data_IF_902824581939
#
_entry.id   IF_902824581939
#
_cell.length_a   1.000
_cell.length_b   1.000
_cell.length_c   1.000
_cell.angle_alpha   90.00
_cell.angle_beta   90.00
_cell.angle_gamma   90.00
#
_symmetry.space_group_name_H-M   'P 1'
#
loop_
_entity.id
_entity.type
_entity.pdbx_description
1 polymer ?
#
# COMPACT_ATOMS: atom_id res chain seq x y z
N UNK A 1 29.68 15.20 20.48
CA UNK A 1 29.05 14.49 21.32
C UNK A 1 27.60 14.39 20.73
N UNK A 2 26.69 13.20 20.64
CA UNK A 2 25.26 12.52 19.77
C UNK A 2 24.49 13.15 21.17
N UNK A 3 23.73 14.15 20.56
CA UNK A 3 22.17 14.82 21.33
C UNK A 3 21.14 13.26 20.97
N UNK A 4 20.76 13.14 21.90
CA UNK A 4 19.65 12.73 22.52
C UNK A 4 18.53 12.32 21.11
N UNK A 5 18.34 13.55 20.27
CA UNK A 5 18.16 13.97 19.03
C UNK A 5 18.42 13.59 17.89
N UNK A 6 19.58 13.45 18.20
CA UNK A 6 20.69 12.55 17.12
C UNK A 6 20.24 11.39 17.05
N UNK A 7 20.52 10.74 18.60
CA UNK A 7 20.03 9.32 18.40
C UNK A 7 19.08 9.13 18.04
N UNK A 8 17.82 9.64 18.27
CA UNK A 8 16.50 9.14 18.57
C UNK A 8 16.30 9.17 16.73
N UNK A 9 16.50 10.29 15.77
CA UNK A 9 16.58 10.40 14.49
C UNK A 9 16.83 9.39 13.88
N UNK A 10 18.34 8.77 14.49
CA UNK A 10 18.91 7.51 14.32
C UNK A 10 18.20 6.39 14.21
N UNK A 11 17.94 6.49 14.87
CA UNK A 11 17.12 4.63 15.74
C UNK A 11 15.92 4.83 14.72
N UNK A 12 14.75 6.03 14.59
CA UNK A 12 13.94 5.82 13.79
C UNK A 12 14.15 5.77 12.03
N UNK A 13 15.29 6.40 11.58
CA UNK A 13 15.52 6.16 10.38
C UNK A 13 16.10 4.81 10.32
N UNK A 14 16.91 4.22 11.01
CA UNK A 14 17.39 2.94 11.07
C UNK A 14 16.41 1.80 10.49
N UNK A 15 15.27 2.10 11.59
CA UNK A 15 14.16 1.06 11.92
C UNK A 15 13.32 0.82 10.39
N UNK A 16 12.74 2.34 9.80
CA UNK A 16 12.61 2.64 8.59
C UNK A 16 12.95 1.88 7.23
N UNK A 17 14.54 2.36 7.40
CA UNK A 17 15.52 1.55 6.21
C UNK A 17 15.46 0.15 6.08
N UNK A 18 15.65 -0.48 7.43
CA UNK A 18 15.17 -2.17 7.71
C UNK A 18 14.03 -2.94 7.29
N UNK A 19 12.86 -1.57 7.96
CA UNK A 19 11.86 -2.39 7.51
C UNK A 19 11.21 -2.50 5.77
N UNK A 20 12.05 -1.36 5.14
CA UNK A 20 11.28 -1.13 3.65
C UNK A 20 12.70 -2.23 3.04
N UNK A 21 13.97 -2.30 3.43
CA UNK A 21 14.30 -3.40 2.59
C UNK A 21 14.26 -4.72 2.76
N UNK A 22 13.65 -5.10 4.29
CA UNK A 22 13.09 -6.55 4.31
C UNK A 22 12.14 -6.79 3.65
N UNK A 23 10.78 -5.49 3.49
CA UNK A 23 9.85 -5.49 2.85
C UNK A 23 10.48 -5.82 1.31
N UNK A 24 11.13 -4.90 0.72
CA UNK A 24 11.85 -5.42 -0.76
C UNK A 24 12.64 -6.88 -1.43
N UNK A 25 13.44 -7.33 -0.06
CA UNK A 25 14.16 -8.58 0.16
C UNK A 25 12.50 -9.96 -0.56
N UNK A 26 11.35 -9.62 0.51
CA UNK A 26 10.59 -10.30 0.41
C UNK A 26 9.78 -10.45 -0.57
N UNK A 27 9.18 -9.57 -1.04
CA UNK A 27 8.87 -9.12 -2.33
C UNK A 27 9.39 -9.85 -3.91
N UNK A 28 11.02 -9.51 -3.67
CA UNK A 28 11.86 -10.30 -4.63
C UNK A 28 11.90 -11.32 -4.55
N UNK A 29 11.59 -12.40 -3.41
CA UNK A 29 12.03 -13.70 -3.34
C UNK A 29 10.73 -13.85 -3.80
N UNK A 30 9.50 -13.37 -3.07
CA UNK A 30 8.13 -13.75 -3.75
C UNK A 30 7.97 -14.02 -5.11
N UNK A 31 8.41 -12.32 -6.05
CA UNK A 31 8.38 -12.63 -7.16
C UNK A 31 9.27 -13.65 -8.10
N UNK A 32 10.67 -14.17 -7.19
CA UNK A 32 11.53 -14.72 -8.21
C UNK A 32 11.03 -16.26 -7.57
N UNK A 33 9.93 -16.66 -6.52
CA UNK A 33 10.10 -18.14 -6.22
C UNK A 33 9.23 -19.38 -7.17
N UNK A 34 8.47 -18.60 -8.31
CA UNK A 34 7.89 -19.46 -9.30
C UNK A 34 9.12 -19.27 -10.65
N UNK A 35 10.28 -19.68 -10.80
CA UNK A 35 10.90 -19.71 -11.42
C UNK A 35 10.59 -20.34 -13.08
N UNK A 36 9.80 -21.06 -12.96
CA UNK A 36 8.86 -21.95 -14.11
C UNK A 36 7.97 -20.47 -14.81
N UNK A 37 7.28 -19.60 -14.01
CA UNK A 37 6.25 -18.52 -14.81
C UNK A 37 7.10 -17.80 -15.13
N UNK A 38 8.03 -17.26 -14.52
CA UNK A 38 9.38 -16.06 -15.15
C UNK A 38 9.56 -16.54 -16.36
N UNK A 39 10.24 -17.96 -16.70
CA UNK A 39 11.13 -18.28 -17.77
C UNK A 39 9.93 -17.96 -18.60
N UNK A 40 8.81 -18.58 -18.51
CA UNK A 40 7.92 -18.73 -19.45
C UNK A 40 7.45 -17.40 -20.27
N UNK A 41 6.95 -16.41 -18.86
CA UNK A 41 6.87 -14.83 -18.72
C UNK A 41 7.90 -14.04 -19.75
N UNK A 42 9.07 -14.39 -19.87
CA UNK A 42 9.68 -13.62 -20.72
C UNK A 42 10.20 -14.28 -22.09
N UNK A 43 10.09 -15.70 -21.84
CA UNK A 43 10.22 -16.47 -23.27
C UNK A 43 8.90 -16.03 -23.80
N UNK A 44 7.87 -16.18 -23.56
CA UNK A 44 6.70 -15.76 -24.58
C UNK A 44 6.65 -17.10 -24.72
N UNK A 45 5.26 -17.61 -26.01
CA UNK A 45 5.11 -18.83 -26.01
C UNK A 45 5.58 -19.85 -27.36
N UNK A 46 5.84 -20.64 -26.36
CA UNK A 46 7.07 -21.87 -27.32
C UNK A 46 5.87 -22.22 -28.37
N UNK A 47 6.96 -22.40 -29.64
CA UNK A 47 6.13 -22.93 -30.70
C UNK A 47 6.27 -24.55 -30.29
N UNK A 48 5.41 -25.01 -29.78
CA UNK A 48 5.40 -26.58 -29.77
C UNK A 48 4.82 -27.69 -30.80
N UNK A 49 5.38 -28.13 -31.13
CA UNK A 49 4.71 -30.04 -32.19
C UNK A 49 4.63 -30.48 -32.00
N UNK A 50 3.45 -31.76 -33.10
CA UNK A 50 3.55 -33.00 -31.93
C UNK A 50 4.46 -33.49 -31.36
N UNK A 51 5.74 -33.62 -31.90
CA UNK A 51 6.91 -34.58 -31.44
C UNK A 51 7.56 -34.14 -30.11
N UNK A 52 6.75 -32.48 -29.60
CA UNK A 52 7.17 -31.36 -28.38
C UNK A 52 5.84 -32.31 -27.38
N UNK A 53 4.65 -31.89 -27.61
CA UNK A 53 3.49 -32.35 -27.22
C UNK A 53 3.46 -34.17 -26.83
N UNK A 54 3.78 -35.04 -27.56
CA UNK A 54 4.08 -36.49 -27.47
C UNK A 54 4.85 -36.79 -26.11
N UNK A 55 6.27 -35.65 -26.04
CA UNK A 55 7.12 -35.92 -25.03
C UNK A 55 6.42 -35.32 -23.71
N UNK A 56 5.14 -34.53 -23.31
CA UNK A 56 4.96 -33.97 -22.05
C UNK A 56 4.35 -35.33 -21.26
N UNK A 57 4.72 -35.91 -20.49
CA UNK A 57 4.19 -36.71 -19.31
C UNK A 57 3.21 -36.33 -18.17
N UNK A 58 4.08 -35.21 -17.81
CA UNK A 58 3.53 -34.56 -16.62
C UNK A 58 3.52 -32.60 -16.87
N UNK A 59 2.50 -31.93 -17.14
CA UNK A 59 2.28 -30.90 -17.81
C UNK A 59 2.58 -29.81 -16.36
N UNK A 60 2.40 -30.41 -15.05
CA UNK A 60 2.55 -29.98 -13.91
C UNK A 60 4.59 -29.46 -13.67
N UNK A 61 5.42 -30.56 -14.33
CA UNK A 61 6.62 -30.15 -14.23
C UNK A 61 7.17 -30.22 -15.35
N UNK A 62 6.49 -29.56 -16.22
CA UNK A 62 6.90 -29.47 -17.70
C UNK A 62 7.56 -28.48 -17.99
N UNK A 63 8.79 -27.31 -18.34
CA UNK A 63 9.18 -26.22 -17.92
C UNK A 63 8.89 -25.46 -18.96
N UNK A 64 8.68 -25.76 -20.11
CA UNK A 64 7.72 -24.96 -21.27
C UNK A 64 6.54 -25.25 -21.41
N UNK A 65 5.39 -24.62 -20.92
CA UNK A 65 4.09 -24.63 -20.56
C UNK A 65 3.24 -23.04 -20.76
N UNK A 66 3.74 -22.54 -21.58
CA UNK A 66 2.85 -21.30 -22.38
C UNK A 66 3.45 -21.70 -23.75
N UNK A 67 2.60 -21.78 -24.17
CA UNK A 67 2.90 -22.88 -25.89
C UNK A 67 1.90 -22.25 -26.89
N UNK A 68 2.46 -22.31 -28.27
CA UNK A 68 1.66 -22.05 -29.56
C UNK A 68 1.76 -23.35 -30.23
N UNK A 69 0.54 -23.60 -30.38
CA UNK A 69 0.20 -25.13 -30.76
C UNK A 69 -0.66 -24.74 -32.29
N UNK A 70 -0.04 -25.18 -33.71
CA UNK A 70 -0.76 -24.84 -34.83
C UNK A 70 -1.40 -26.28 -35.23
N UNK A 71 -2.70 -26.20 -35.25
CA UNK A 71 -3.78 -27.74 -35.86
C UNK A 71 -3.76 -28.09 -36.84
N UNK A 72 -4.14 -28.93 -37.81
CA UNK A 72 -4.72 -29.19 -39.08
C UNK A 72 -5.88 -29.20 -39.07
N UNK A 73 -7.01 -29.03 -38.38
CA UNK A 73 -8.06 -28.61 -38.30
C UNK A 73 -8.66 -28.71 -36.64
N UNK A 74 -9.98 -28.08 -36.36
CA UNK A 74 -10.29 -27.76 -35.62
C UNK A 74 -12.15 -28.47 -35.50
N UNK A 75 -12.38 -28.68 -34.47
CA UNK A 75 -13.44 -29.74 -33.92
C UNK A 75 -14.29 -29.18 -33.15
N UNK A 76 -15.37 -28.44 -32.74
CA UNK A 76 -16.09 -28.16 -31.85
C UNK A 76 -16.71 -29.43 -30.85
N UNK A 77 -16.25 -29.70 -29.54
CA UNK A 77 -16.84 -30.64 -28.45
C UNK A 77 -18.11 -30.06 -28.29
N UNK A 78 -18.74 -29.46 -28.68
CA UNK A 78 -20.10 -28.75 -27.69
C UNK A 78 -20.30 -28.64 -26.99
N UNK A 79 -19.15 -28.34 -25.93
CA UNK A 79 -19.27 -28.37 -24.08
C UNK A 79 -18.57 -26.64 -24.23
N UNK A 80 -19.59 -26.23 -23.11
CA UNK A 80 -19.42 -24.75 -22.84
C UNK A 80 -18.86 -24.53 -21.57
N UNK A 81 -18.38 -23.72 -20.96
CA UNK A 81 -18.44 -23.63 -19.45
C UNK A 81 -19.19 -21.79 -19.53
N UNK A 82 -19.50 -22.06 -18.24
CA UNK A 82 -20.89 -21.02 -17.83
C UNK A 82 -20.41 -20.47 -16.72
N UNK A 83 -19.78 -19.00 -16.70
CA UNK A 83 -20.17 -18.25 -15.17
C UNK A 83 -20.97 -18.09 -14.29
N UNK A 84 -21.63 -18.70 -13.75
CA UNK A 84 -23.05 -18.69 -13.33
C UNK A 84 -22.43 -17.13 -12.18
N UNK A 85 -23.54 -16.62 -11.66
CA UNK A 85 -23.47 -15.22 -10.24
C UNK A 85 -24.45 -15.74 -9.70
N UNK A 86 -24.48 -15.26 -8.42
CA UNK A 86 -25.56 -16.19 -7.12
C UNK A 86 -25.45 -14.72 -6.32
N UNK A 87 -26.77 -14.16 -5.68
CA UNK A 87 -26.84 -13.04 -4.81
C UNK A 87 -27.26 -14.13 -3.81
N UNK A 88 -27.68 -14.11 -2.90
CA UNK A 88 -28.41 -14.80 -1.79
C UNK A 88 -28.89 -15.98 -1.69
N UNK A 89 -28.27 -16.79 -2.57
CA UNK A 89 -28.42 -18.25 -3.28
C UNK A 89 -29.49 -18.17 -3.90
N UNK A 90 -29.66 -17.34 -4.94
CA UNK A 90 -30.78 -17.26 -6.01
C UNK A 90 -29.55 -16.85 -7.44
N UNK A 91 -29.30 -17.66 -8.38
CA UNK A 91 -28.88 -17.23 -9.51
C UNK A 91 -29.33 -16.18 -10.22
N UNK A 92 -28.78 -15.25 -10.01
CA UNK A 92 -29.09 -14.14 -11.24
C UNK A 92 -28.90 -13.65 -12.02
N UNK A 93 -27.55 -14.58 -12.89
CA UNK A 93 -27.21 -14.30 -14.48
C UNK A 93 -26.47 -15.57 -14.27
N UNK A 94 -26.39 -15.90 -15.84
CA UNK A 94 -25.83 -17.01 -16.38
C UNK A 94 -24.71 -16.68 -17.76
N UNK A 95 -23.62 -16.96 -17.98
CA UNK A 95 -22.83 -15.84 -18.94
C UNK A 95 -21.87 -17.42 -19.34
N UNK A 96 -22.11 -17.08 -20.84
CA UNK A 96 -20.93 -18.27 -21.43
C UNK A 96 -19.29 -17.99 -21.59
N UNK A 97 -19.03 -18.28 -20.62
CA UNK A 97 -17.69 -17.68 -20.27
C UNK A 97 -15.91 -18.40 -21.41
N UNK A 98 -16.79 -19.24 -21.65
CA UNK A 98 -15.71 -20.10 -22.67
C UNK A 98 -16.23 -21.29 -23.50
N UNK A 99 -15.49 -21.62 -24.89
CA UNK A 99 -16.18 -22.70 -25.51
C UNK A 99 -14.91 -24.12 -25.07
N UNK A 100 -14.83 -24.91 -25.04
CA UNK A 100 -14.20 -26.23 -25.26
C UNK A 100 -13.79 -26.71 -26.77
N UNK A 101 -12.84 -26.12 -27.41
CA UNK A 101 -12.78 -27.04 -29.05
C UNK A 101 -11.62 -28.47 -28.90
N UNK A 102 -11.69 -28.63 -30.17
CA UNK A 102 -10.60 -30.55 -30.02
C UNK A 102 -9.66 -29.72 -31.30
N UNK A 103 -8.39 -29.57 -31.62
CA UNK A 103 -7.46 -29.19 -31.93
C UNK A 103 -6.76 -30.96 -32.54
N UNK A 104 -7.12 -30.94 -34.06
CA UNK A 104 -6.20 -31.90 -34.33
C UNK A 104 -4.76 -31.85 -34.96
N UNK A 105 -4.09 -32.99 -34.25
CA UNK A 105 -2.69 -32.50 -34.33
C UNK A 105 -2.31 -33.91 -35.16
N UNK A 106 -2.12 -34.40 -36.42
CA UNK A 106 -2.29 -35.71 -36.64
C UNK A 106 -3.03 -36.65 -35.77
N UNK A 107 -2.75 -37.45 -35.47
CA UNK A 107 -3.74 -38.72 -34.75
C UNK A 107 -4.21 -38.25 -33.19
N UNK A 108 -3.65 -37.31 -32.47
CA UNK A 108 -4.04 -36.60 -31.11
C UNK A 108 -4.96 -36.16 -31.52
N UNK A 109 -5.83 -35.56 -30.21
CA UNK A 109 -6.76 -34.13 -29.88
C UNK A 109 -6.17 -33.56 -29.20
N UNK A 110 -5.90 -32.18 -28.70
CA UNK A 110 -5.96 -31.60 -27.95
C UNK A 110 -6.67 -30.40 -27.60
N UNK A 111 -7.35 -30.33 -26.22
CA UNK A 111 -8.25 -29.47 -25.68
C UNK A 111 -8.01 -28.16 -25.91
N UNK A 112 -8.60 -27.05 -26.20
CA UNK A 112 -7.87 -26.21 -25.75
C UNK A 112 -9.72 -25.58 -25.44
N UNK A 113 -9.40 -24.52 -24.49
CA UNK A 113 -11.03 -24.00 -23.38
C UNK A 113 -10.11 -22.42 -24.34
N UNK A 114 -11.30 -21.83 -25.02
CA UNK A 114 -11.30 -20.41 -25.70
C UNK A 114 -12.23 -19.39 -25.52
N UNK A 115 -12.50 -18.00 -25.47
CA UNK A 115 -13.73 -17.30 -25.17
C UNK A 115 -13.37 -16.38 -26.34
N UNK A 116 -13.05 -16.70 -27.74
CA UNK A 116 -13.15 -16.08 -28.90
C UNK A 116 -13.12 -17.30 -30.25
N UNK A 117 -13.19 -16.61 -31.53
CA UNK A 117 -13.08 -17.16 -32.17
C UNK A 117 -12.41 -18.79 -32.35
N UNK A 118 -13.42 -19.77 -33.24
CA UNK A 118 -12.16 -20.74 -33.60
C UNK A 118 -11.21 -20.09 -34.51
N UNK A 119 -9.95 -20.64 -34.04
CA UNK A 119 -8.82 -20.27 -34.75
C UNK A 119 -7.78 -21.67 -34.96
N UNK A 120 -7.37 -22.16 -36.10
CA UNK A 120 -6.45 -23.20 -36.15
C UNK A 120 -5.14 -23.13 -35.43
N UNK A 121 -4.70 -22.14 -34.68
CA UNK A 121 -3.67 -21.74 -34.32
C UNK A 121 -4.16 -21.16 -32.32
N UNK A 122 -3.68 -22.05 -31.67
CA UNK A 122 -4.03 -21.69 -30.29
C UNK A 122 -2.89 -21.10 -29.78
N UNK A 123 -2.76 -20.35 -28.33
CA UNK A 123 -1.65 -19.77 -27.58
C UNK A 123 -2.45 -19.80 -26.35
N UNK A 124 -1.83 -20.53 -25.27
CA UNK A 124 -2.48 -20.55 -24.18
C UNK A 124 -1.25 -21.13 -23.36
N UNK A 125 -1.48 -21.23 -21.52
CA UNK A 125 -0.99 -22.54 -20.94
C UNK A 125 -1.95 -23.90 -21.10
N UNK A 126 -0.75 -24.36 -21.23
CA UNK A 126 -0.90 -26.28 -20.93
C UNK A 126 -1.12 -26.48 -19.48
N UNK A 127 -2.22 -27.24 -19.49
CA UNK A 127 -3.10 -27.01 -17.51
C UNK A 127 -3.40 -28.83 -17.85
N UNK A 128 -3.27 -29.23 -16.37
CA UNK A 128 -3.96 -30.47 -16.34
C UNK A 128 -5.28 -30.39 -16.69
N UNK A 129 -6.02 -31.71 -16.61
CA UNK A 129 -7.58 -31.54 -16.98
C UNK A 129 -8.15 -31.48 -15.75
N UNK A 130 -9.51 -30.40 -15.51
CA UNK A 130 -10.05 -30.34 -14.75
C UNK A 130 -11.19 -31.49 -14.74
N UNK A 131 -11.57 -31.72 -13.45
CA UNK A 131 -11.99 -33.55 -12.85
C UNK A 131 -12.83 -33.26 -13.51
N UNK A 132 -14.04 -32.09 -13.86
CA UNK A 132 -15.32 -31.94 -14.52
C UNK A 132 -15.63 -32.21 -15.75
N UNK A 133 -14.45 -31.22 -16.27
CA UNK A 133 -14.24 -31.75 -17.77
C UNK A 133 -13.96 -33.03 -18.88
N UNK A 134 -13.32 -34.10 -17.91
CA UNK A 134 -13.39 -35.24 -18.39
C UNK A 134 -14.45 -36.05 -18.03
N UNK A 135 -15.01 -35.55 -17.53
CA UNK A 135 -16.52 -36.39 -16.71
C UNK A 135 -17.63 -36.30 -17.52
N UNK A 136 -17.41 -34.51 -18.34
CA UNK A 136 -18.67 -34.14 -18.93
C UNK A 136 -17.84 -34.38 -20.71
N UNK A 137 -16.58 -34.52 -21.57
CA UNK A 137 -16.09 -35.17 -22.48
C UNK A 137 -16.65 -36.21 -22.69
N UNK A 138 -16.56 -37.05 -21.77
CA UNK A 138 -15.91 -38.54 -21.85
C UNK A 138 -17.23 -39.44 -21.04
N UNK A 139 -18.35 -38.96 -21.21
CA UNK A 139 -19.55 -39.25 -20.88
C UNK A 139 -19.97 -40.47 -21.74
N UNK A 140 -19.99 -40.55 -22.57
CA UNK A 140 -20.45 -41.52 -23.59
C UNK A 140 -19.56 -42.48 -23.60
N UNK A 141 -20.17 -43.69 -24.65
CA UNK A 141 -18.78 -45.23 -24.44
C UNK A 141 -17.87 -44.55 -25.80
N UNK A 142 -18.88 -44.53 -27.30
CA UNK A 142 -18.06 -43.31 -27.98
C UNK A 142 -16.95 -42.76 -27.69
N UNK A 143 -16.83 -41.78 -26.89
CA UNK A 143 -15.95 -40.81 -26.40
C UNK A 143 -14.96 -41.44 -25.54
N UNK A 144 -15.33 -42.44 -24.74
CA UNK A 144 -14.49 -43.33 -24.08
C UNK A 144 -13.70 -44.18 -24.77
N UNK A 145 -13.47 -44.44 -25.57
CA UNK A 145 -12.62 -45.32 -26.53
C UNK A 145 -11.96 -44.30 -27.11
N UNK A 146 -12.37 -43.35 -27.76
CA UNK A 146 -11.15 -42.27 -27.85
C UNK A 146 -10.68 -41.20 -26.97
N UNK A 147 -10.29 -41.79 -25.39
CA UNK A 147 -9.90 -41.31 -24.38
C UNK A 147 -8.03 -40.94 -24.64
N UNK A 148 -7.69 -42.05 -25.23
CA UNK A 148 -6.12 -42.58 -26.07
C UNK A 148 -5.71 -41.85 -26.79
N UNK A 149 -6.37 -40.94 -27.73
CA UNK A 149 -6.07 -40.02 -28.43
C UNK A 149 -6.24 -39.18 -28.18
N UNK A 150 -6.69 -38.66 -26.77
CA UNK A 150 -6.77 -37.03 -26.12
C UNK A 150 -5.35 -37.39 -26.06
N UNK A 151 -4.81 -35.64 -25.51
CA UNK A 151 -3.92 -35.61 -24.56
C UNK A 151 -4.01 -35.37 -23.13
N UNK A 152 -3.21 -35.92 -21.97
CA UNK A 152 -3.88 -35.96 -20.67
C UNK A 152 -3.30 -34.22 -20.42
N UNK A 153 -3.65 -33.05 -21.09
CA UNK A 153 -3.64 -32.42 -20.46
C UNK A 153 -4.55 -31.03 -21.71
N UNK A 154 -4.98 -30.24 -21.41
CA UNK A 154 -5.37 -28.67 -21.99
C UNK A 154 -5.02 -27.56 -22.53
N UNK A 155 -5.04 -26.86 -23.30
CA UNK A 155 -4.70 -25.68 -23.90
C UNK A 155 -5.77 -24.39 -22.91
N UNK A 156 -5.12 -23.84 -22.08
CA UNK A 156 -6.30 -22.63 -21.60
C UNK A 156 -5.93 -21.68 -22.20
N UNK A 157 -6.06 -20.65 -23.32
CA UNK A 157 -5.99 -19.48 -23.52
C UNK A 157 -6.21 -18.25 -23.01
N UNK A 158 -6.30 -18.74 -21.89
CA UNK A 158 -6.76 -17.48 -20.97
C UNK A 158 -5.28 -16.22 -21.01
N UNK A 159 -5.45 -15.18 -20.15
CA UNK A 159 -4.26 -13.99 -20.37
C UNK A 159 -3.57 -14.50 -19.58
N UNK A 160 -2.29 -14.88 -19.79
CA UNK A 160 -1.02 -16.00 -19.48
C UNK A 160 -0.34 -14.92 -18.68
N UNK A 161 0.07 -13.63 -19.15
CA UNK A 161 0.93 -12.65 -18.88
C UNK A 161 0.14 -11.75 -17.98
N UNK A 162 -1.24 -11.67 -18.06
CA UNK A 162 -1.74 -10.36 -17.27
C UNK A 162 -1.65 -10.17 -15.93
N UNK A 163 -1.55 -11.34 -15.19
CA UNK A 163 -0.25 -11.46 -13.45
C UNK A 163 0.10 -10.95 -13.40
N UNK A 164 1.33 -11.38 -14.68
CA UNK A 164 2.57 -10.58 -14.38
C UNK A 164 2.68 -9.63 -14.69
N UNK A 165 2.18 -8.57 -15.14
CA UNK A 165 2.24 -7.29 -16.18
C UNK A 165 1.45 -6.46 -14.21
N UNK A 166 0.47 -6.54 -13.74
CA UNK A 166 0.30 -6.91 -12.49
C UNK A 166 0.96 -6.35 -11.86
N UNK A 167 1.77 -7.94 -11.18
CA UNK A 167 2.74 -7.77 -10.51
C UNK A 167 3.99 -6.70 -11.03
N UNK A 168 4.34 -6.45 -12.38
CA UNK A 168 5.46 -5.51 -12.17
C UNK A 168 4.58 -3.80 -12.19
N UNK A 169 3.38 -3.62 -12.50
CA UNK A 169 3.15 -2.55 -12.03
C UNK A 169 3.12 -2.59 -10.56
N UNK A 170 2.74 -3.26 -9.37
CA UNK A 170 2.63 -3.17 -8.28
C UNK A 170 4.12 -2.87 -7.95
N UNK A 171 5.08 -3.95 -8.28
CA UNK A 171 6.35 -4.12 -8.25
C UNK A 171 7.04 -2.30 -8.26
N UNK A 172 6.75 -1.46 -9.33
CA UNK A 172 6.92 -0.25 -9.88
C UNK A 172 7.04 0.66 -8.58
N UNK A 173 5.29 0.99 -7.73
CA UNK A 173 4.89 1.48 -6.93
C UNK A 173 5.57 1.67 -6.02
N UNK A 174 5.57 -0.08 -5.77
CA UNK A 174 6.23 -0.22 -4.47
C UNK A 174 7.65 0.31 -4.39
N UNK A 175 8.47 0.16 -5.50
CA UNK A 175 10.04 0.48 -5.70
C UNK A 175 9.61 2.25 -5.58
N UNK A 176 9.22 2.72 -6.16
CA UNK A 176 8.59 4.06 -5.91
C UNK A 176 8.59 4.83 -4.49
N UNK A 177 7.75 3.95 -3.67
CA UNK A 177 7.60 4.09 -2.54
C UNK A 177 9.07 3.77 -1.43
N UNK A 178 9.55 2.50 -1.70
CA UNK A 178 10.68 2.75 -1.26
C UNK A 178 11.80 3.57 -1.31
N UNK A 179 11.86 4.01 -2.44
CA UNK A 179 13.04 4.96 -2.64
C UNK A 179 12.37 6.21 -1.74
N UNK A 180 11.19 6.60 -1.96
CA UNK A 180 11.00 8.09 -1.23
C UNK A 180 10.88 7.73 -0.14
N UNK A 181 10.48 6.58 0.67
CA UNK A 181 10.36 6.14 2.20
C UNK A 181 12.04 6.38 2.71
N UNK A 182 12.52 5.27 1.79
CA UNK A 182 14.15 4.74 2.70
C UNK A 182 15.26 5.37 2.50
N UNK A 183 15.55 6.06 1.30
CA UNK A 183 16.57 7.28 1.11
C UNK A 183 16.96 8.28 1.72
N UNK A 184 15.65 8.91 2.06
CA UNK A 184 15.81 9.93 3.39
C UNK A 184 15.75 9.40 4.58
N UNK A 185 15.82 8.38 5.17
CA UNK A 185 15.50 7.80 6.13
C UNK A 185 16.90 7.02 6.08
N UNK A 186 17.85 6.75 4.95
CA UNK A 186 19.18 6.43 5.01
C UNK A 186 19.89 7.38 5.00
N UNK A 187 19.31 9.37 4.60
CA UNK A 187 20.23 10.07 4.85
C UNK A 187 20.65 10.41 5.90
N UNK A 188 19.41 10.50 6.55
CA UNK A 188 19.29 10.71 8.01
C UNK A 188 20.06 10.18 8.87
N UNK A 189 20.13 8.80 8.37
CA UNK A 189 20.51 7.73 9.89
C UNK A 189 22.33 8.10 9.68
N UNK A 190 22.84 8.04 8.41
CA UNK A 190 23.85 8.45 8.55
C UNK A 190 24.66 9.79 8.73
N UNK A 191 23.74 10.74 8.32
CA UNK A 191 24.02 12.10 8.95
C UNK A 191 22.64 12.69 9.64
N UNK A 192 22.61 12.62 10.83
CA UNK A 192 20.95 13.31 11.36
C UNK A 192 20.94 14.22 11.11
N UNK A 193 22.06 15.22 11.07
CA UNK A 193 21.72 17.21 11.38
C UNK A 193 21.09 17.47 10.21
N UNK A 194 21.37 16.26 8.61
CA UNK A 194 20.47 16.53 7.44
C UNK A 194 18.84 16.71 7.72
N UNK A 195 18.65 15.85 8.77
CA UNK A 195 17.35 15.72 9.06
C UNK A 195 16.42 16.95 9.42
N UNK A 196 15.01 17.21 8.62
CA UNK A 196 14.46 18.27 8.69
C UNK A 196 14.72 19.02 10.35
N UNK A 197 13.72 17.80 11.36
CA UNK A 197 13.62 18.02 12.54
C UNK A 197 15.36 19.24 12.96
N UNK A 198 16.34 18.29 12.94
CA UNK A 198 17.43 18.37 13.29
C UNK A 198 18.23 20.18 13.18
N UNK A 199 17.69 20.58 11.48
CA UNK A 199 17.70 21.89 10.85
C UNK A 199 16.80 23.03 11.55
N UNK A 200 15.59 22.14 12.06
CA UNK A 200 14.73 23.28 12.66
C UNK A 200 15.02 23.31 14.11
N UNK A 201 15.81 22.84 14.64
CA UNK A 201 16.10 22.90 16.12
C UNK A 201 17.27 23.53 16.10
N UNK A 202 18.44 23.62 15.29
CA UNK A 202 19.47 24.64 15.04
C UNK A 202 18.92 26.07 15.28
N UNK A 203 17.64 25.68 14.48
CA UNK A 203 17.12 27.48 14.21
C UNK A 203 17.10 28.31 15.39
N UNK A 204 16.74 27.22 16.61
CA UNK A 204 16.30 27.72 17.87
C UNK A 204 17.67 28.55 18.75
N UNK A 205 18.55 28.18 18.22
CA UNK A 205 19.60 29.32 18.87
C UNK A 205 20.74 28.35 19.69
N UNK A 206 19.95 27.40 20.49
CA UNK A 206 20.93 26.30 21.28
C UNK A 206 20.38 24.66 21.06
N UNK A 207 20.82 24.33 20.29
CA UNK A 207 20.34 22.55 19.74
C UNK A 207 20.34 21.65 20.97
N UNK A 208 21.97 21.70 21.67
CA UNK A 208 22.11 20.65 22.62
C UNK A 208 21.34 21.26 23.80
N UNK A 209 20.94 22.08 24.49
CA UNK A 209 19.63 23.14 25.73
C UNK A 209 18.67 22.27 25.39
N UNK A 210 18.36 22.76 23.67
CA UNK A 210 16.98 21.87 23.71
C UNK A 210 16.71 19.95 23.36
N UNK A 211 17.67 19.60 22.86
CA UNK A 211 18.07 18.35 23.24
C UNK A 211 17.80 17.65 24.74
N UNK A 212 18.52 18.27 25.75
CA UNK A 212 18.51 18.10 27.11
C UNK A 212 16.95 18.79 27.83
N UNK A 213 16.19 19.51 26.91
CA UNK A 213 14.90 19.78 27.61
C UNK A 213 13.91 18.72 27.02
N UNK A 214 14.07 18.63 25.97
CA UNK A 214 13.52 17.78 25.49
C UNK A 214 12.95 16.49 26.02
N UNK A 215 14.29 15.81 26.14
CA UNK A 215 14.97 14.18 26.42
C UNK A 215 13.70 14.33 28.03
N UNK A 216 14.21 15.31 29.24
CA UNK A 216 13.77 15.73 30.24
C UNK A 216 12.23 15.79 29.98
N UNK A 217 11.48 16.44 29.44
CA UNK A 217 10.19 16.85 29.41
C UNK A 217 9.74 15.42 28.85
N UNK A 218 9.87 15.02 27.88
CA UNK A 218 9.32 13.28 26.75
C UNK A 218 9.51 12.40 28.25
N UNK A 219 10.44 12.96 29.09
CA UNK A 219 10.59 11.19 30.34
C UNK A 219 9.60 11.76 31.36
N UNK A 220 9.47 13.31 31.49
CA UNK A 220 8.39 13.91 32.63
C UNK A 220 7.44 14.90 32.01
N UNK A 221 6.59 14.14 31.17
CA UNK A 221 5.21 14.53 30.46
C UNK A 221 4.45 14.96 31.31
N UNK A 222 3.63 16.17 31.47
CA UNK A 222 2.54 16.39 32.38
C UNK A 222 1.24 16.13 31.41
N UNK A 223 1.33 15.68 30.30
CA UNK A 223 0.22 14.76 29.54
C UNK A 223 0.46 13.64 28.48
N UNK A 224 -0.35 13.35 27.87
CA UNK A 224 0.03 12.24 27.36
C UNK A 224 -0.64 11.62 26.48
N UNK A 225 -0.34 11.68 24.79
CA UNK A 225 -1.23 11.52 23.80
C UNK A 225 -1.12 10.42 23.78
N UNK A 226 -2.47 9.76 22.14
CA UNK A 226 -1.99 9.00 21.25
C UNK A 226 -0.80 9.01 20.01
N UNK A 227 -0.42 8.31 19.63
CA UNK A 227 0.71 7.90 18.93
C UNK A 227 2.11 8.58 19.06
N UNK A 228 2.48 8.41 20.34
CA UNK A 228 3.54 8.59 21.21
C UNK A 228 3.86 10.23 21.44
N UNK A 229 2.87 10.86 21.60
CA UNK A 229 3.14 12.18 21.30
C UNK A 229 2.75 12.50 23.39
N UNK A 230 3.84 13.10 24.09
CA UNK A 230 4.18 13.61 25.17
C UNK A 230 4.23 15.01 25.15
N UNK A 231 3.71 15.64 26.12
CA UNK A 231 3.24 16.94 26.30
C UNK A 231 4.05 17.52 27.69
N UNK A 232 4.89 18.18 27.77
CA UNK A 232 5.71 18.87 28.39
C UNK A 232 5.15 20.56 28.64
N UNK A 233 6.16 21.18 29.25
CA UNK A 233 5.53 22.32 30.20
C UNK A 233 5.85 23.63 28.73
N UNK A 234 7.44 23.50 28.06
CA UNK A 234 7.78 24.30 26.38
C UNK A 234 7.66 23.20 25.08
N UNK A 235 7.60 22.16 25.18
CA UNK A 235 7.80 21.42 23.78
C UNK A 235 6.58 20.13 23.79
N UNK A 236 5.91 19.76 22.90
CA UNK A 236 5.70 18.71 22.43
C UNK A 236 6.33 17.88 21.81
N UNK A 237 6.35 16.67 21.86
CA UNK A 237 7.22 15.25 21.80
C UNK A 237 6.83 14.02 21.77
N UNK A 238 6.95 13.54 20.19
CA UNK A 238 6.67 12.67 19.42
C UNK A 238 7.53 11.57 19.23
N UNK A 239 7.27 10.57 20.01
CA UNK A 239 8.25 9.54 19.98
C UNK A 239 7.82 8.31 19.77
N UNK A 240 7.49 7.51 18.70
CA UNK A 240 7.11 6.12 18.35
C UNK A 240 8.05 5.47 17.09
N UNK A 241 7.81 4.17 17.11
CA UNK A 241 8.42 3.19 16.50
C UNK A 241 9.19 3.70 15.56
N UNK A 242 8.27 4.55 14.44
CA UNK A 242 8.72 5.19 13.10
C UNK A 242 8.61 6.38 12.91
N UNK A 243 8.39 7.06 14.04
CA UNK A 243 8.59 8.40 14.18
C UNK A 243 9.12 8.73 15.25
N UNK A 244 9.92 10.30 15.03
CA UNK A 244 10.30 11.50 16.15
C UNK A 244 9.96 12.68 15.33
N UNK A 245 9.67 13.56 16.82
CA UNK A 245 9.37 14.71 16.23
C UNK A 245 9.31 15.62 17.69
N UNK A 246 9.74 17.12 17.60
CA UNK A 246 9.86 18.14 18.92
C UNK A 246 9.21 19.13 18.51
N UNK A 247 7.74 19.58 18.85
CA UNK A 247 7.76 21.13 18.56
C UNK A 247 7.38 21.94 19.31
N UNK A 248 7.97 23.52 19.45
CA UNK A 248 7.85 24.13 20.80
C UNK A 248 6.42 24.67 20.89
N UNK A 249 5.85 24.77 21.78
CA UNK A 249 4.59 25.27 22.62
C UNK A 249 4.71 26.87 21.94
N UNK A 250 5.83 27.33 21.74
CA UNK A 250 5.94 29.09 21.84
C UNK A 250 5.86 29.56 20.84
N UNK A 251 6.09 28.23 19.38
CA UNK A 251 5.89 28.52 18.09
C UNK A 251 4.75 28.10 17.48
N UNK A 252 3.41 27.43 18.47
CA UNK A 252 1.95 27.43 17.88
C UNK A 252 1.42 28.33 17.26
N UNK A 253 0.45 28.39 16.46
CA UNK A 253 0.31 29.18 15.63
C UNK A 253 -1.32 28.77 15.63
N UNK A 254 -1.82 27.74 15.39
CA UNK A 254 -3.32 27.49 15.29
C UNK A 254 -3.13 26.26 16.10
N UNK A 255 -4.33 26.05 17.11
CA UNK A 255 -4.91 25.01 17.37
C UNK A 255 -6.49 24.83 17.35
N UNK A 256 -6.49 23.66 17.21
CA UNK A 256 -8.42 23.08 16.85
C UNK A 256 -8.53 21.74 17.20
N UNK A 257 -10.01 21.33 17.58
CA UNK A 257 -10.14 19.85 17.40
C UNK A 257 -11.10 19.78 16.13
N UNK A 258 -10.52 18.84 15.42
CA UNK A 258 -10.92 18.11 14.40
C UNK A 258 -11.87 17.12 14.64
N UNK A 259 -13.44 17.00 13.38
CA UNK A 259 -13.99 15.96 14.50
C UNK A 259 -14.73 15.70 12.66
N UNK A 260 -14.31 14.19 12.51
CA UNK A 260 -14.17 13.31 11.16
C UNK A 260 -16.27 12.64 11.79
N UNK A 261 -17.30 12.76 10.85
CA UNK A 261 -18.04 11.76 10.72
C UNK A 261 -18.30 10.98 9.73
N UNK A 262 -18.75 9.60 10.57
CA UNK A 262 -18.64 8.62 9.65
C UNK A 262 -19.89 8.22 9.41
N UNK A 263 -20.05 7.38 8.01
CA UNK A 263 -21.58 7.60 7.66
C UNK A 263 -21.60 6.04 6.71
N UNK A 264 -22.83 5.27 7.05
CA UNK A 264 -22.51 4.05 5.78
C UNK A 264 -24.05 4.26 5.60
N UNK A 265 -24.16 3.89 4.21
CA UNK A 265 -25.31 4.47 3.57
C UNK A 265 -26.18 5.49 3.92
N UNK A 266 -25.38 6.93 3.76
CA UNK A 266 -25.63 7.92 4.30
C UNK A 266 -26.31 8.12 6.04
N UNK A 267 -26.31 6.77 6.55
CA UNK A 267 -26.58 7.40 8.22
C UNK A 267 -25.60 7.30 8.98
N UNK A 268 -25.53 7.85 9.92
CA UNK A 268 -24.45 8.46 11.05
C UNK A 268 -24.15 7.18 11.88
N UNK A 269 -22.40 6.95 11.96
CA UNK A 269 -22.20 5.77 12.94
C UNK A 269 -21.25 6.16 13.65
N UNK A 270 -21.05 7.18 14.09
CA UNK A 270 -20.27 7.47 14.63
C UNK A 270 -19.49 8.80 14.55
N UNK A 271 -18.33 9.12 15.46
CA UNK A 271 -18.07 10.50 14.98
C UNK A 271 -15.97 10.07 15.78
N UNK A 272 -15.16 10.58 14.88
CA UNK A 272 -13.67 10.83 16.03
C UNK A 272 -13.23 11.91 15.53
N UNK A 273 -11.86 12.26 16.80
CA UNK A 273 -11.79 13.30 17.26
C UNK A 273 -10.44 13.25 17.46
N UNK A 274 -9.80 14.53 17.01
CA UNK A 274 -8.60 15.12 16.58
C UNK A 274 -8.18 16.14 17.20
N UNK A 275 -6.94 16.43 18.13
CA UNK A 275 -6.27 17.75 18.41
C UNK A 275 -5.42 18.13 17.30
N UNK A 276 -5.32 19.15 16.40
CA UNK A 276 -4.59 19.61 15.18
C UNK A 276 -3.59 20.87 16.49
N UNK A 277 -2.91 20.71 16.01
CA UNK A 277 -1.80 21.63 16.88
C UNK A 277 -0.57 21.79 15.55
N UNK A 278 -0.98 23.36 14.87
CA UNK A 278 0.25 23.92 14.35
C UNK A 278 0.80 24.76 14.64
N UNK A 279 2.45 24.27 14.33
CA UNK A 279 3.49 25.04 14.95
C UNK A 279 4.08 25.87 13.93
N UNK A 280 4.99 26.62 13.87
CA UNK A 280 6.32 27.00 12.46
C UNK A 280 6.77 25.49 12.36
N UNK A 281 7.07 25.21 10.94
CA UNK A 281 7.94 23.90 10.62
C UNK A 281 7.06 22.79 11.25
N UNK A 282 6.29 22.79 11.50
CA UNK A 282 5.65 21.20 11.87
C UNK A 282 4.08 21.56 12.27
N UNK A 283 3.48 20.36 12.73
CA UNK A 283 2.05 19.88 13.43
C UNK A 283 1.72 18.58 14.52
N UNK A 284 0.60 18.82 15.13
CA UNK A 284 0.79 17.19 15.75
C UNK A 284 -0.78 17.29 15.46
N UNK A 285 -0.63 15.68 14.90
CA UNK A 285 -2.51 15.09 14.54
C UNK A 285 -2.80 14.32 15.67
N UNK A 286 -2.97 14.19 16.79
CA UNK A 286 -3.12 13.51 17.95
C UNK A 286 -4.62 13.25 18.34
N UNK A 287 -4.95 11.68 17.93
CA UNK A 287 -6.81 11.31 18.16
C UNK A 287 -6.84 11.30 19.46
N UNK A 288 -7.87 11.05 19.78
CA UNK A 288 -8.33 11.23 21.07
C UNK A 288 -9.21 10.81 21.38
N UNK A 289 -9.89 10.23 22.92
CA UNK A 289 -11.32 10.62 22.95
C UNK A 289 -11.61 12.61 23.27
N UNK A 290 -12.63 12.58 22.67
CA UNK A 290 -13.49 14.29 23.03
C UNK A 290 -12.75 14.78 24.02
N UNK A 291 -13.30 14.69 24.94
CA UNK A 291 -12.44 14.58 26.46
C UNK A 291 -11.68 15.24 26.52
N UNK A 292 -10.48 14.15 25.98
CA UNK A 292 -9.03 14.07 26.18
C UNK A 292 -8.67 14.76 25.27
N UNK A 293 -8.95 15.10 24.02
CA UNK A 293 -8.97 15.94 23.06
C UNK A 293 -8.83 17.26 23.53
N UNK A 294 -10.24 17.76 23.83
CA UNK A 294 -10.85 19.26 24.66
C UNK A 294 -9.34 19.27 25.74
N UNK A 295 -9.06 18.25 26.28
CA UNK A 295 -8.03 18.84 27.69
C UNK A 295 -6.71 18.73 27.00
N UNK A 296 -6.76 18.75 26.13
CA UNK A 296 -5.05 18.44 25.61
C UNK A 296 -4.80 20.18 24.55
N UNK A 297 -6.37 20.56 23.97
CA UNK A 297 -6.22 22.22 23.93
C UNK A 297 -6.11 23.07 24.28
N UNK A 298 -6.71 22.30 25.99
CA UNK A 298 -6.81 23.74 26.72
C UNK A 298 -5.25 23.63 27.61
N UNK A 299 -4.25 22.56 27.54
CA UNK A 299 -3.22 22.02 27.94
C UNK A 299 -2.39 23.08 27.19
N UNK A 300 -2.54 23.22 25.30
CA UNK A 300 -1.83 24.25 24.38
C UNK A 300 -2.44 25.21 24.95
N UNK A 301 -3.75 25.44 24.77
CA UNK A 301 -4.04 27.10 25.42
C UNK A 301 -3.46 28.34 26.20
N UNK A 302 -3.46 26.95 27.46
CA UNK A 302 -2.88 27.60 28.92
C UNK A 302 -1.10 28.29 28.50
N UNK A 303 -0.19 27.39 28.03
CA UNK A 303 0.63 27.47 27.24
C UNK A 303 1.13 28.32 26.35
N UNK A 304 0.53 29.01 25.31
CA UNK A 304 0.52 29.13 24.30
C UNK A 304 -1.03 30.40 24.09
N UNK A 305 -1.07 31.54 24.56
CA UNK A 305 -2.25 32.13 24.71
C UNK A 305 -2.65 32.75 23.14
N UNK A 306 -1.42 33.60 22.98
CA UNK A 306 -1.52 33.90 22.35
C UNK A 306 -1.92 33.31 20.61
N UNK A 307 -1.56 32.01 20.38
CA UNK A 307 -2.15 31.24 19.70
C UNK A 307 -3.54 31.50 19.49
N UNK A 308 -3.99 30.97 17.87
CA UNK A 308 -5.61 30.90 17.14
C UNK A 308 -6.07 29.47 17.55
N UNK A 309 -7.05 29.72 18.57
CA UNK A 309 -8.18 28.92 18.38
C UNK A 309 -9.27 28.36 17.98
N UNK A 310 -9.43 26.98 17.48
CA UNK A 310 -11.02 26.93 17.20
C UNK A 310 -10.68 26.66 15.41
N UNK A 311 -11.64 26.19 14.60
CA UNK A 311 -11.81 25.87 13.04
C UNK A 311 -12.83 26.84 12.94
N UNK A 312 -12.72 27.18 11.58
CA UNK A 312 -13.51 27.78 10.96
C UNK A 312 -12.73 27.56 9.24
N UNK A 313 -13.94 27.94 8.21
CA UNK A 313 -13.51 27.76 6.87
C UNK A 313 -12.73 29.03 6.48
N UNK A 314 -13.16 30.15 6.72
CA UNK A 314 -12.07 31.39 6.66
C UNK A 314 -10.48 30.78 6.96
N UNK A 315 -10.74 30.57 8.25
CA UNK A 315 -9.47 30.72 8.89
C UNK A 315 -8.54 29.30 8.43
N UNK A 316 -9.18 27.82 7.82
CA UNK A 316 -8.24 27.44 7.62
C UNK A 316 -7.67 27.60 5.72
N UNK A 317 -8.59 28.44 4.95
CA UNK A 317 -8.31 28.98 3.55
C UNK A 317 -7.24 29.87 3.84
N UNK A 318 -7.37 30.83 5.24
CA UNK A 318 -5.87 31.94 5.14
C UNK A 318 -5.01 31.28 5.80
N UNK A 319 -5.12 30.04 6.25
CA UNK A 319 -3.88 29.52 6.63
C UNK A 319 -3.08 28.62 5.76
N UNK A 320 -3.75 28.23 5.16
CA UNK A 320 -3.12 27.32 3.54
C UNK A 320 -2.97 28.35 2.37
N UNK A 321 -3.46 29.43 2.45
CA UNK A 321 -3.11 29.83 1.14
C UNK A 321 -1.93 31.05 1.57
N UNK A 322 -2.25 31.96 2.85
CA UNK A 322 -1.67 32.80 2.90
C UNK A 322 -0.50 32.48 4.58
N UNK A 323 -0.21 31.83 4.41
CA UNK A 323 0.51 30.99 5.43
C UNK A 323 1.45 32.18 6.35
N UNK A 324 2.02 32.77 5.67
CA UNK A 324 3.24 34.06 6.55
C UNK A 324 2.22 35.19 6.88
N UNK A 325 1.10 35.63 6.29
CA UNK A 325 0.84 36.57 6.86
C UNK A 325 0.17 36.36 7.95
N UNK A 326 -1.22 34.86 7.95
CA UNK A 326 -1.15 34.30 9.61
C UNK A 326 0.08 34.30 10.46
N UNK A 327 0.61 33.37 10.57
CA UNK A 327 2.54 33.55 10.94
C UNK A 327 1.98 34.97 11.54
N UNK A 328 2.31 36.10 10.93
CA UNK A 328 2.62 37.60 11.55
C UNK A 328 1.51 37.95 12.37
N UNK A 329 0.80 37.34 12.15
CA UNK A 329 -0.73 37.62 13.28
C UNK A 329 -0.77 37.37 14.12
N UNK A 330 -0.03 35.80 14.61
CA UNK A 330 0.06 35.14 15.71
C UNK A 330 1.02 36.02 16.18
N UNK A 331 2.47 36.46 15.34
CA UNK A 331 3.56 36.89 15.91
C UNK A 331 3.47 38.69 16.97
N UNK A 332 2.39 38.71 15.97
CA UNK A 332 2.19 40.43 16.75
C UNK A 332 1.28 40.13 18.00
N UNK A 333 0.35 38.78 18.08
CA UNK A 333 -0.54 38.60 18.92
C UNK A 333 0.09 38.37 20.02
N UNK A 334 1.49 37.97 20.05
CA UNK A 334 2.59 36.70 21.00
C UNK A 334 3.19 38.00 21.25
N UNK A 335 3.49 39.40 20.76
CA UNK A 335 4.34 40.40 21.01
C UNK A 335 3.42 41.31 22.50
N UNK A 336 1.84 41.56 21.71
CA UNK A 336 1.21 42.31 22.46
C UNK A 336 0.93 41.75 23.62
N UNK A 337 0.66 40.22 23.89
CA UNK A 337 0.45 39.32 24.77
C UNK A 337 1.22 39.62 26.12
N UNK A 338 3.11 39.65 25.57
CA UNK A 338 4.35 39.79 26.25
C UNK A 338 4.41 41.52 26.66
N UNK A 339 3.87 42.17 26.17
CA UNK A 339 3.72 43.55 26.66
C UNK A 339 2.72 43.98 27.66
N UNK A 340 1.49 43.46 27.55
CA UNK A 340 0.54 43.17 28.54
C UNK A 340 0.69 42.37 30.09
N UNK A 341 1.64 41.40 29.84
CA UNK A 341 2.26 40.79 30.71
C UNK A 341 3.06 41.09 31.47
N UNK A 342 4.28 42.23 31.43
CA UNK A 342 5.35 42.46 31.61
C UNK A 342 4.63 43.59 32.81
N UNK A 343 5.39 43.28 33.96
CA UNK A 343 5.25 44.32 35.17
C UNK A 343 5.70 45.71 34.87
N UNK A 344 4.74 46.83 35.19
CA UNK A 344 5.19 48.47 34.98
C UNK A 344 6.15 48.73 35.99
#
# INVERSE_FOLDING_TARGET
>A
MDSWISQRIRAVSFRRVVVWTLGLVGGVLLATSDHRYIVNFLGGPYKLERADLDSIRDVIATPRYYARVAADRVLDTGVRQYTVRTQAGVETSREEAAAYHALVIGNHYLVVRTAGPESRQAEGKLVPWPEDLENELFDSKDMRSLRSSFYPFYLDTGSFRRPGFVGIGVAIVFLLLFIWQALPAWGAWRDPERHPLAQRIAKWGDPIGSAVEAEHEFNNSLLRGKHGWRFGNKLLVRSSFFSFNVLRLQDVLWAYKKITKHSVNFIPTGKTYEAIVHCYGGNATIPGSEKKVNEMLTFVQQRAPWAIYGYSEPLAATFNKQRQEFARGVEQRKQDWAQKAAPA
#
